data_IF_666975117884
#
_entry.id   IF_666975117884
#
_cell.length_a   1.000
_cell.length_b   1.000
_cell.length_c   1.000
_cell.angle_alpha   90.00
_cell.angle_beta   90.00
_cell.angle_gamma   90.00
#
_symmetry.space_group_name_H-M   'P 1'
#
loop_
_entity.id
_entity.type
_entity.pdbx_description
1 polymer ?
#
# COMPACT_ATOMS: atom_id res chain seq x y z
N UNK A 1 8.74 -2.76 -15.17
CA UNK A 1 9.02 -1.73 -13.86
C UNK A 1 8.22 -0.87 -13.86
N UNK A 2 7.69 -0.07 -14.91
CA UNK A 2 6.33 0.89 -14.82
C UNK A 2 5.27 0.26 -14.68
N UNK A 3 4.89 -1.15 -15.16
CA UNK A 3 4.00 -1.55 -14.65
C UNK A 3 3.33 -1.71 -13.26
N UNK A 4 4.67 -1.45 -12.29
CA UNK A 4 4.34 -1.58 -10.99
C UNK A 4 3.19 -0.36 -10.41
N UNK A 5 3.77 0.79 -10.80
CA UNK A 5 3.56 1.96 -10.79
C UNK A 5 2.24 2.32 -11.08
N UNK A 6 1.66 2.13 -12.57
CA UNK A 6 0.29 1.74 -12.82
C UNK A 6 -0.54 1.12 -12.15
N UNK A 7 -0.22 -0.31 -11.58
CA UNK A 7 -1.00 -0.80 -10.97
C UNK A 7 -1.19 -0.46 -9.20
N UNK A 8 -0.34 0.47 -8.58
CA UNK A 8 -0.50 0.74 -7.75
C UNK A 8 -1.67 2.30 -7.68
N UNK A 9 -1.28 2.87 -8.85
CA UNK A 9 -2.55 4.18 -9.29
C UNK A 9 -3.59 3.43 -9.30
N UNK A 10 -3.71 2.33 -10.49
CA UNK A 10 -5.42 1.61 -10.82
C UNK A 10 -5.30 1.38 -9.54
N UNK A 11 -5.27 0.59 -8.56
CA UNK A 11 -5.77 0.24 -7.28
C UNK A 11 -6.60 0.95 -6.53
N UNK A 12 -5.69 2.11 -6.45
CA UNK A 12 -6.72 3.70 -6.13
C UNK A 12 -7.42 4.15 -6.62
N UNK A 13 -7.20 4.37 -7.86
CA UNK A 13 -8.10 4.95 -9.06
C UNK A 13 -9.33 4.08 -9.02
N UNK A 14 -9.69 2.72 -8.80
CA UNK A 14 -10.57 2.03 -8.97
C UNK A 14 -11.23 2.28 -7.51
N UNK A 15 -11.32 2.72 -6.25
CA UNK A 15 -11.66 3.08 -5.09
C UNK A 15 -12.42 4.40 -5.24
N UNK A 16 -11.52 5.46 -5.90
CA UNK A 16 -12.10 6.80 -6.58
C UNK A 16 -13.28 6.73 -7.02
N UNK A 17 -13.02 6.03 -8.19
CA UNK A 17 -14.44 5.74 -9.00
C UNK A 17 -15.29 4.84 -8.25
N UNK A 18 -15.54 3.97 -7.63
CA UNK A 18 -16.48 3.49 -6.79
C UNK A 18 -17.12 4.76 -5.86
N UNK A 19 -15.88 5.45 -5.46
CA UNK A 19 -16.69 6.51 -4.51
C UNK A 19 -17.22 7.86 -5.26
N UNK A 20 -16.75 7.60 -6.49
CA UNK A 20 -17.13 8.95 -7.61
C UNK A 20 -18.70 8.48 -7.93
N UNK A 21 -18.96 6.86 -7.86
CA UNK A 21 -20.25 6.09 -8.50
C UNK A 21 -21.42 6.82 -7.49
N UNK A 22 -20.86 6.51 -6.40
CA UNK A 22 -21.58 6.58 -4.69
C UNK A 22 -21.87 7.73 -4.69
N UNK A 23 -21.57 8.67 -5.42
CA UNK A 23 -21.73 10.46 -4.80
C UNK A 23 -20.55 10.69 -3.95
N UNK A 24 -20.00 9.89 -3.46
CA UNK A 24 -18.92 10.25 -2.00
C UNK A 24 -17.67 11.01 -2.14
N UNK A 25 -17.30 10.92 -3.65
CA UNK A 25 -16.13 12.11 -3.66
C UNK A 25 -16.32 12.92 -4.76
N UNK A 26 -15.93 13.79 -5.25
CA UNK A 26 -16.35 15.39 -6.03
C UNK A 26 -15.33 16.28 -6.14
N UNK A 27 -14.54 16.21 -7.54
CA UNK A 27 -13.39 16.81 -8.17
C UNK A 27 -13.88 18.24 -7.88
N UNK A 28 -13.28 19.25 -7.48
CA UNK A 28 -13.44 20.55 -7.26
C UNK A 28 -12.90 21.37 -8.29
N UNK A 29 -11.14 21.45 -8.41
CA UNK A 29 -10.90 21.89 -9.76
C UNK A 29 -9.82 20.73 -9.51
N UNK A 30 -9.14 21.47 -10.42
CA UNK A 30 -7.32 20.49 -11.03
C UNK A 30 -6.41 21.83 -10.47
N UNK A 31 -5.82 21.82 -9.96
CA UNK A 31 -4.30 22.72 -9.95
C UNK A 31 -2.73 22.16 -9.01
N UNK A 32 -1.64 22.29 -9.72
CA UNK A 32 -0.72 21.54 -9.40
C UNK A 32 0.08 22.68 -8.34
N UNK A 33 -0.55 23.99 -8.08
CA UNK A 33 0.47 24.81 -7.17
C UNK A 33 0.21 24.61 -5.74
N UNK A 34 -0.28 23.42 -5.34
CA UNK A 34 -0.21 22.63 -4.14
C UNK A 34 0.58 21.57 -3.77
N UNK A 35 1.10 21.04 -5.35
CA UNK A 35 1.82 19.70 -5.23
C UNK A 35 3.17 20.09 -6.04
N UNK A 36 4.37 20.80 -5.48
CA UNK A 36 5.52 20.94 -5.86
C UNK A 36 5.99 19.18 -6.00
N UNK A 37 7.06 19.09 -7.41
CA UNK A 37 7.96 18.57 -7.46
C UNK A 37 8.78 17.62 -6.43
N UNK A 38 9.07 18.54 -5.54
CA UNK A 38 9.83 18.24 -4.55
C UNK A 38 9.18 16.97 -3.15
N UNK A 39 7.53 17.01 -3.23
CA UNK A 39 7.24 16.32 -2.31
C UNK A 39 7.13 15.03 -3.45
N UNK A 40 6.86 14.70 -4.67
CA UNK A 40 7.14 13.54 -5.32
C UNK A 40 7.98 12.87 -4.97
N UNK A 41 9.36 13.58 -5.05
CA UNK A 41 10.73 13.29 -5.16
C UNK A 41 10.99 12.62 -3.40
N UNK A 42 10.35 13.33 -2.25
CA UNK A 42 10.31 12.85 -1.02
C UNK A 42 9.43 11.29 -0.85
N UNK A 43 8.12 11.21 -1.91
CA UNK A 43 7.41 10.05 -1.79
C UNK A 43 8.56 9.19 -2.51
N UNK A 44 8.91 9.32 -2.92
CA UNK A 44 9.81 8.40 -4.32
C UNK A 44 11.13 8.14 -3.08
N UNK A 45 11.90 8.83 -2.13
CA UNK A 45 12.87 7.99 -1.73
C UNK A 45 12.33 7.54 -0.33
N UNK A 46 11.40 8.34 0.41
CA UNK A 46 10.71 7.59 1.08
C UNK A 46 9.98 6.00 0.84
N UNK A 47 9.36 5.85 -0.33
CA UNK A 47 9.30 4.63 -0.68
C UNK A 47 9.96 3.71 -0.59
N UNK A 48 11.30 4.21 -1.88
CA UNK A 48 12.36 2.96 -1.60
C UNK A 48 13.12 3.03 -0.62
N UNK A 49 13.38 3.81 0.47
CA UNK A 49 13.66 3.52 1.86
C UNK A 49 13.06 2.45 2.45
N UNK A 50 12.10 2.66 2.24
CA UNK A 50 10.98 1.76 3.63
C UNK A 50 11.09 0.38 2.63
N UNK A 51 10.86 0.35 1.14
CA UNK A 51 10.76 -1.21 0.73
C UNK A 51 11.95 -2.22 0.67
N UNK A 52 13.07 -0.86 0.26
CA UNK A 52 14.46 -1.85 0.82
C UNK A 52 15.05 -2.41 2.02
N UNK A 53 13.93 -1.53 3.21
CA UNK A 53 14.26 -2.19 4.96
C UNK A 53 13.27 -3.16 5.01
N UNK A 54 12.50 -3.26 4.51
CA UNK A 54 10.56 -4.12 4.81
C UNK A 54 10.96 -4.90 4.04
N UNK A 55 11.54 -5.44 2.41
CA UNK A 55 10.97 -6.39 1.65
C UNK A 55 12.73 -6.44 1.44
N UNK A 56 13.54 -5.87 1.04
CA UNK A 56 14.72 -5.65 0.86
C UNK A 56 15.81 -6.42 1.65
N UNK A 57 15.50 -6.38 3.18
CA UNK A 57 16.27 -6.96 4.10
C UNK A 57 15.45 -7.32 5.06
N UNK A 58 14.44 -7.37 5.62
CA UNK A 58 13.46 -8.05 6.67
C UNK A 58 12.72 -9.11 6.08
N UNK A 59 12.18 -9.10 4.96
CA UNK A 59 10.97 -10.30 4.37
C UNK A 59 12.51 -11.15 3.43
N UNK A 60 13.26 -10.72 2.72
CA UNK A 60 14.46 -11.50 2.54
C UNK A 60 15.14 -11.97 3.50
N UNK A 61 15.93 -11.66 4.41
CA UNK A 61 16.06 -12.52 5.32
C UNK A 61 15.29 -13.45 6.38
N UNK A 62 14.60 -12.96 6.68
CA UNK A 62 13.22 -13.75 7.32
C UNK A 62 13.15 -14.88 6.17
N UNK A 63 12.65 -14.81 5.20
CA UNK A 63 12.27 -15.88 4.35
C UNK A 63 13.32 -16.77 4.38
N UNK A 64 14.67 -16.72 3.86
CA UNK A 64 15.58 -17.62 3.70
C UNK A 64 16.10 -18.45 5.31
N UNK A 65 15.47 -17.77 6.03
CA UNK A 65 15.89 -18.37 7.56
C UNK A 65 14.71 -19.40 8.18
N UNK A 66 13.27 -18.05 8.19
CA UNK A 66 12.09 -18.93 8.81
C UNK A 66 10.77 -19.47 8.00
N UNK A 67 11.73 -19.27 6.46
CA UNK A 67 10.35 -19.56 5.53
C UNK A 67 9.35 -18.66 5.29
N UNK A 68 8.79 -19.11 4.21
CA UNK A 68 7.92 -17.68 3.45
C UNK A 68 6.76 -17.51 4.62
N UNK A 69 5.86 -18.44 5.27
CA UNK A 69 4.77 -18.47 6.10
C UNK A 69 5.01 -17.78 7.18
N UNK A 70 6.11 -18.29 7.63
CA UNK A 70 6.78 -17.37 9.50
C UNK A 70 7.27 -15.33 8.80
N UNK A 71 7.32 -15.28 7.94
CA UNK A 71 7.83 -14.32 7.35
C UNK A 71 6.64 -13.30 6.82
N UNK A 72 5.69 -13.65 6.19
CA UNK A 72 4.60 -12.70 6.04
C UNK A 72 3.93 -12.38 7.28
N UNK A 73 3.98 -13.44 8.24
CA UNK A 73 3.60 -12.57 10.06
C UNK A 73 4.15 -11.97 10.39
N UNK A 74 5.47 -11.73 9.87
CA UNK A 74 6.75 -10.57 10.58
C UNK A 74 6.57 -9.47 9.64
N UNK A 75 6.32 -9.39 8.07
CA UNK A 75 6.04 -8.40 7.52
C UNK A 75 5.00 -7.97 7.90
N UNK A 76 3.54 -8.42 8.22
CA UNK A 76 2.35 -7.52 8.25
C UNK A 76 3.01 -7.26 10.08
N UNK A 77 3.51 -7.57 10.64
CA UNK A 77 3.81 -6.81 12.42
C UNK A 77 4.37 -5.96 12.10
N UNK A 78 5.47 -5.54 11.43
CA UNK A 78 6.24 -4.25 10.98
C UNK A 78 5.26 -3.53 10.43
N UNK A 79 4.52 -3.55 9.77
CA UNK A 79 3.99 -2.58 9.12
C UNK A 79 2.39 -1.90 10.13
N UNK A 80 2.91 -2.31 11.70
CA UNK A 80 1.90 -1.82 12.59
C UNK A 80 2.43 -0.66 13.25
N UNK A 81 3.77 -0.52 12.89
CA UNK A 81 4.48 0.46 13.41
C UNK A 81 3.85 2.19 12.89
N UNK A 82 2.85 1.66 11.77
CA UNK A 82 2.26 2.89 11.55
C UNK A 82 0.69 3.45 12.67
N UNK A 83 0.87 2.87 13.36
CA UNK A 83 -0.23 3.28 14.18
C UNK A 83 0.10 4.16 15.00
N UNK A 84 1.36 4.83 15.40
CA UNK A 84 1.81 5.64 15.76
C UNK A 84 1.40 7.24 14.73
N UNK A 85 0.75 6.95 13.32
CA UNK A 85 0.84 7.82 12.38
C UNK A 85 -0.48 8.62 13.13
N UNK A 86 -0.76 10.16 12.87
CA UNK A 86 -2.03 10.98 13.05
C UNK A 86 -3.16 10.06 12.56
N UNK A 87 -4.20 10.31 13.23
CA UNK A 87 -5.54 9.92 12.44
C UNK A 87 -5.76 8.30 12.53
N UNK A 88 -5.05 7.10 13.06
CA UNK A 88 -4.92 5.82 13.02
C UNK A 88 -5.80 5.43 13.52
N UNK A 89 -6.75 4.29 12.82
CA UNK A 89 -7.97 3.94 13.65
C UNK A 89 -7.92 2.98 14.03
N UNK A 90 -9.02 1.75 14.10
CA UNK A 90 -9.09 0.60 14.65
C UNK A 90 -8.95 -0.43 13.59
N UNK A 91 -9.70 0.30 12.62
CA UNK A 91 -9.75 0.03 11.07
C UNK A 91 -8.81 -0.04 10.23
N UNK A 92 -7.82 1.03 10.96
CA UNK A 92 -6.01 1.24 9.95
C UNK A 92 -5.08 0.12 10.17
N UNK A 93 -5.85 -0.70 11.52
CA UNK A 93 -5.12 -1.84 11.91
C UNK A 93 -4.84 -3.39 10.97
N UNK A 94 -5.79 -3.24 10.43
CA UNK A 94 -5.98 -4.39 9.58
C UNK A 94 -5.51 -4.00 7.96
N UNK A 95 -5.89 -2.42 7.82
CA UNK A 95 -5.40 -2.52 6.71
C UNK A 95 -3.84 -2.30 7.05
N UNK A 96 -2.93 -2.35 7.82
CA UNK A 96 -1.29 -2.10 8.01
C UNK A 96 -0.83 -3.39 7.57
N UNK A 97 -1.65 -4.57 8.71
CA UNK A 97 -1.44 -5.68 8.21
C UNK A 97 -1.82 -6.36 6.91
N UNK A 98 -2.58 -5.90 5.74
CA UNK A 98 -3.15 -6.39 4.56
C UNK A 98 -1.76 -5.59 3.73
N UNK A 99 -1.47 -4.55 3.90
CA UNK A 99 -0.36 -3.64 3.39
C UNK A 99 1.33 -5.08 3.56
N UNK A 100 0.98 -5.34 4.75
CA UNK A 100 2.78 -5.89 5.10
C UNK A 100 2.23 -7.21 4.48
N UNK A 101 1.23 -8.24 4.40
CA UNK A 101 1.17 -9.08 3.55
C UNK A 101 0.93 -8.94 2.07
N UNK A 102 0.40 -8.46 1.32
CA UNK A 102 -0.08 -7.91 0.04
C UNK A 102 1.70 -7.35 -0.39
N UNK A 103 2.36 -6.22 0.25
CA UNK A 103 3.99 -6.35 -0.36
C UNK A 103 4.79 -7.08 0.10
N UNK A 104 4.85 -7.85 1.00
CA UNK A 104 5.84 -9.28 1.70
C UNK A 104 5.19 -10.21 0.38
N UNK A 105 4.34 -10.09 -0.35
CA UNK A 105 3.78 -11.31 -1.43
C UNK A 105 4.75 -10.65 -2.66
N UNK A 106 4.44 -9.66 -3.34
CA UNK A 106 5.09 -8.95 -4.19
C UNK A 106 6.68 -9.58 -4.21
N UNK A 107 6.78 -8.90 -3.12
CA UNK A 107 8.73 -9.25 -2.91
C UNK A 107 8.73 -10.77 -3.35
N UNK A 108 8.52 -11.77 -2.14
CA UNK A 108 8.55 -13.40 -2.26
C UNK A 108 8.03 -13.45 -3.58
N UNK A 109 7.15 -13.51 -4.02
CA UNK A 109 6.56 -14.03 -5.76
C UNK A 109 8.08 -13.35 -7.03
N UNK A 110 8.38 -12.32 -6.31
CA UNK A 110 9.75 -11.89 -7.45
C UNK A 110 10.64 -11.99 -7.25
N UNK A 111 11.09 -12.11 -5.76
CA UNK A 111 12.68 -11.79 -5.30
C UNK A 111 13.41 -10.78 -5.79
N UNK A 112 12.50 -9.50 -6.11
CA UNK A 112 12.93 -8.32 -6.47
C UNK A 112 12.22 -7.10 -6.05
N UNK A 113 12.92 -6.61 -5.18
CA UNK A 113 12.33 -4.84 -4.61
C UNK A 113 11.78 -4.23 -5.85
N UNK A 114 11.68 -4.20 -6.99
CA UNK A 114 11.43 -3.72 -7.82
C UNK A 114 9.46 -3.22 -8.11
N UNK A 115 8.72 -4.27 -8.03
CA UNK A 115 7.76 -4.47 -8.35
C UNK A 115 7.01 -3.89 -7.23
N UNK A 116 7.15 -4.27 -5.66
CA UNK A 116 6.62 -3.76 -4.43
C UNK A 116 7.14 -2.21 -4.72
N UNK A 117 7.95 -1.68 -5.02
CA UNK A 117 8.70 -0.08 -4.58
C UNK A 117 8.02 0.57 -5.51
N UNK A 118 7.43 0.65 -6.98
CA UNK A 118 7.02 0.86 -8.12
C UNK A 118 5.46 1.18 -7.97
N UNK A 119 5.23 -0.83 -6.96
CA UNK A 119 3.70 -0.52 -6.78
C UNK A 119 3.51 0.48 -5.65
N UNK A 120 3.92 0.75 -4.45
CA UNK A 120 4.20 1.99 -3.48
C UNK A 120 4.12 3.24 -3.98
N UNK A 121 4.93 4.02 -4.69
CA UNK A 121 5.16 4.21 -5.01
C UNK A 121 3.98 5.46 -6.52
N UNK A 122 3.16 4.32 -6.96
CA UNK A 122 1.96 4.49 -7.89
C UNK A 122 0.67 4.78 -6.75
N UNK A 123 0.89 3.84 -5.76
CA UNK A 123 0.06 4.22 -4.44
C UNK A 123 0.05 5.09 -3.98
N UNK A 124 1.10 5.67 -3.41
CA UNK A 124 1.84 7.33 -2.42
C UNK A 124 1.04 8.13 -3.08
N UNK A 125 1.72 8.18 -5.11
CA UNK A 125 1.44 9.95 -5.66
C UNK A 125 0.05 9.29 -5.58
N UNK A 126 -1.13 8.62 -5.72
CA UNK A 126 -2.41 8.63 -6.42
C UNK A 126 -3.36 9.55 -5.50
N UNK A 127 -2.84 8.85 -4.08
CA UNK A 127 -3.91 9.96 -2.73
C UNK A 127 -3.34 11.38 -3.13
N UNK A 128 -2.36 12.32 -3.31
CA UNK A 128 -2.55 13.74 -3.23
C UNK A 128 -2.38 13.72 -5.08
N UNK A 129 -2.76 13.02 -6.02
CA UNK A 129 -3.29 13.65 -6.79
C UNK A 129 -4.47 12.98 -7.28
N UNK A 130 -5.74 12.42 -6.51
CA UNK A 130 -7.07 12.42 -6.15
C UNK A 130 -7.41 13.36 -5.17
N UNK A 131 -6.22 14.09 -4.17
CA UNK A 131 -6.43 15.04 -3.35
C UNK A 131 -7.13 14.12 -1.75
N UNK A 132 -6.60 12.86 -1.62
CA UNK A 132 -6.64 12.23 -0.24
C UNK A 132 -5.67 12.60 0.24
N UNK A 133 -5.80 12.76 1.38
CA UNK A 133 -4.53 12.51 2.91
C UNK A 133 -3.88 11.34 2.44
N UNK A 134 -2.88 11.22 2.99
CA UNK A 134 -1.98 10.20 2.65
C UNK A 134 -1.06 9.62 4.54
N UNK A 135 -1.90 8.31 4.62
CA UNK A 135 -1.77 7.65 5.95
C UNK A 135 -1.97 8.41 7.01
N UNK A 136 -2.58 9.43 6.94
CA UNK A 136 -3.11 10.24 8.21
C UNK A 136 -2.39 11.44 7.76
N UNK A 137 -1.55 11.35 7.39
CA UNK A 137 -1.07 13.13 6.90
C UNK A 137 -1.57 14.20 5.80
N UNK A 138 -1.80 15.05 6.12
CA UNK A 138 -2.40 16.02 5.37
C UNK A 138 -1.14 17.27 4.70
N UNK A 139 0.42 17.17 4.69
CA UNK A 139 1.09 17.94 4.21
C UNK A 139 1.61 18.08 2.94
N UNK A 140 1.31 16.78 2.35
CA UNK A 140 1.86 16.17 1.13
C UNK A 140 1.51 17.08 -0.18
N UNK A 141 0.25 18.08 0.25
CA UNK A 141 -0.49 19.18 -0.86
C UNK A 141 -1.56 18.26 -1.69
N UNK A 142 -1.89 18.29 -3.02
CA UNK A 142 -2.78 18.06 -3.86
C UNK A 142 -2.78 18.62 -5.62
N UNK A 143 -3.20 17.87 -6.10
CA UNK A 143 -3.26 17.95 -7.70
C UNK A 143 -5.15 18.22 -8.24
N UNK A 144 -5.82 17.34 -7.50
CA UNK A 144 -7.15 17.78 -7.46
C UNK A 144 -7.66 18.31 -6.49
N UNK A 145 -8.29 18.86 -6.15
CA UNK A 145 -8.74 19.63 -5.08
C UNK A 145 -9.97 18.96 -5.36
N UNK A 146 -10.50 17.78 -4.47
CA UNK A 146 -11.74 17.03 -3.76
C UNK A 146 -12.08 17.11 -2.70
N UNK A 147 -13.43 16.22 -2.65
CA UNK A 147 -14.43 16.67 -1.46
C UNK A 147 -14.76 15.04 -1.09
N UNK A 148 -14.63 14.63 -0.09
CA UNK A 148 -14.76 13.23 0.12
C UNK A 148 -15.83 13.62 1.15
N UNK A 149 -17.26 13.23 0.94
CA UNK A 149 -18.18 13.33 1.47
C UNK A 149 -18.91 11.64 1.58
N UNK A 150 -19.06 11.02 2.86
CA UNK A 150 -19.85 9.62 3.04
C UNK A 150 -18.94 9.27 4.60
N UNK A 151 -19.63 7.97 4.27
CA UNK A 151 -19.71 6.98 5.43
C UNK A 151 -17.86 6.40 5.94
N UNK A 152 -16.92 6.86 6.83
CA UNK A 152 -15.50 6.59 7.03
C UNK A 152 -14.61 5.41 7.08
N UNK A 153 -15.83 4.60 6.78
CA UNK A 153 -15.08 3.14 6.35
C UNK A 153 -14.93 3.22 4.68
N UNK A 154 -16.06 3.68 3.99
CA UNK A 154 -16.23 4.08 2.54
C UNK A 154 -14.45 4.84 2.11
N UNK A 155 -14.94 6.25 2.56
CA UNK A 155 -14.07 7.32 2.07
C UNK A 155 -12.51 6.97 2.82
N UNK A 156 -12.45 6.37 4.00
CA UNK A 156 -10.86 6.21 4.55
C UNK A 156 -11.08 7.40 5.59
N UNK A 157 -11.93 8.05 5.84
CA UNK A 157 -11.99 9.13 6.76
C UNK A 157 -10.72 10.09 6.56
N UNK A 158 -10.18 10.41 8.04
CA UNK A 158 -8.74 11.36 8.24
C UNK A 158 -7.81 10.80 7.54
N UNK A 159 -7.80 9.10 7.68
CA UNK A 159 -6.92 8.35 6.98
C UNK A 159 -6.51 8.34 5.74
N UNK A 160 -7.29 9.12 5.17
CA UNK A 160 -7.28 8.92 3.66
C UNK A 160 -8.09 7.87 2.96
N UNK A 161 -7.89 7.36 1.87
CA UNK A 161 -8.43 6.57 0.82
C UNK A 161 -7.89 5.47 0.75
N UNK A 162 -6.98 5.33 1.60
CA UNK A 162 -5.84 3.97 1.68
C UNK A 162 -6.67 2.90 2.53
N UNK A 163 -7.63 4.13 4.07
CA UNK A 163 -8.15 3.74 5.27
C UNK A 163 -9.56 3.24 4.48
N UNK A 164 -10.01 3.13 3.15
CA UNK A 164 -11.22 2.55 2.36
C UNK A 164 -11.50 1.23 2.42
N UNK A 165 -12.74 0.62 2.82
CA UNK A 165 -13.20 -0.44 2.47
C UNK A 165 -12.85 -1.15 1.79
N UNK A 166 -13.17 -0.88 0.40
CA UNK A 166 -12.74 -0.54 -0.90
C UNK A 166 -10.96 -0.82 -1.26
N UNK A 167 -10.53 -0.10 -1.04
CA UNK A 167 -9.03 0.18 -1.21
C UNK A 167 -8.30 -1.39 -0.27
N UNK A 168 -9.01 -1.75 1.29
CA UNK A 168 -8.02 -2.75 1.58
C UNK A 168 -8.70 -4.04 1.14
N UNK A 169 -10.23 -3.93 0.70
CA UNK A 169 -10.32 -5.29 -0.11
C UNK A 169 -9.92 -5.49 -1.48
N UNK A 170 -9.00 -4.71 -2.52
CA UNK A 170 -8.51 -4.63 -3.31
C UNK A 170 -7.21 -5.27 -3.07
N UNK A 171 -6.36 -4.72 -2.12
CA UNK A 171 -5.19 -4.50 -2.11
C UNK A 171 -4.77 -6.13 -1.17
N UNK A 172 -5.92 -6.67 -0.56
CA UNK A 172 -6.44 -8.04 0.20
C UNK A 172 -5.86 -9.20 -1.64
N UNK A 173 -7.24 -8.73 -2.57
CA UNK A 173 -7.01 -9.73 -3.20
C UNK A 173 -5.66 -9.92 -3.69
N UNK A 174 -5.15 -8.89 -4.36
CA UNK A 174 -3.85 -8.67 -4.98
C UNK A 174 -2.61 -9.68 -4.04
N UNK A 175 -2.69 -9.27 -2.72
CA UNK A 175 -1.79 -10.25 -1.73
C UNK A 175 -2.27 -11.74 -1.97
N UNK A 176 -3.76 -12.27 -2.36
CA UNK A 176 -4.06 -13.70 -2.35
C UNK A 176 -3.76 -14.05 -3.70
N UNK A 177 -3.64 -13.40 -4.68
CA UNK A 177 -3.56 -13.84 -5.93
C UNK A 177 -1.96 -13.97 -6.21
N UNK A 178 -1.22 -13.10 -5.67
CA UNK A 178 0.18 -13.31 -5.43
C UNK A 178 0.94 -14.33 -4.80
N UNK A 179 -0.23 -14.91 -3.39
CA UNK A 179 -0.16 -15.90 -3.04
C UNK A 179 -0.16 -17.32 -3.75
N UNK A 180 -1.46 -17.45 -4.16
CA UNK A 180 -1.77 -18.46 -4.78
C UNK A 180 -0.89 -18.88 -6.14
N UNK A 181 -0.49 -17.84 -6.69
CA UNK A 181 0.60 -17.96 -7.66
C UNK A 181 1.90 -18.40 -7.26
N UNK A 182 2.19 -18.03 -6.30
CA UNK A 182 3.71 -18.34 -5.73
C UNK A 182 3.27 -19.94 -4.98
N UNK A 183 2.40 -20.17 -4.74
CA UNK A 183 2.09 -21.50 -4.21
C UNK A 183 2.01 -22.51 -5.29
N UNK A 184 1.45 -22.19 -6.65
CA UNK A 184 1.41 -22.81 -8.15
C UNK A 184 2.67 -23.01 -8.53
N UNK A 185 3.38 -22.55 -8.80
CA UNK A 185 4.43 -22.33 -9.16
C UNK A 185 5.86 -22.46 -7.86
N UNK A 186 5.41 -23.08 -6.67
CA UNK A 186 6.45 -23.78 -6.12
C UNK A 186 7.60 -22.79 -5.50
N UNK A 187 7.47 -21.40 -5.27
CA UNK A 187 8.11 -20.19 -4.75
C UNK A 187 7.69 -20.20 -3.65
N UNK A 188 7.16 -20.74 -2.69
CA UNK A 188 6.62 -20.87 -1.43
C UNK A 188 7.70 -21.70 -0.69
N UNK A 189 8.84 -21.07 0.64
CA UNK A 189 9.83 -21.14 1.09
C UNK A 189 9.07 -22.01 2.17
N UNK A 190 9.93 -23.70 2.63
CA UNK A 190 9.30 -24.19 3.76
C UNK A 190 10.58 -23.67 4.53
N UNK A 191 9.81 -23.72 6.13
CA UNK A 191 11.05 -23.34 7.12
C UNK A 191 11.92 -24.49 7.43
N UNK A 192 13.27 -24.00 7.78
CA UNK A 192 14.41 -25.00 8.19
C UNK A 192 14.35 -25.42 9.67
N UNK A 193 14.04 -24.47 10.31
CA UNK A 193 13.49 -24.67 11.87
C UNK A 193 12.83 -25.87 12.40
N UNK A 194 12.52 -26.47 11.10
CA UNK A 194 11.10 -27.22 11.94
C UNK A 194 11.52 -28.34 10.95
N UNK A 195 12.81 -28.94 10.57
CA UNK A 195 13.30 -30.08 9.85
C UNK A 195 13.96 -30.59 11.23
N UNK A 196 14.02 -31.33 11.93
CA UNK A 196 14.61 -32.49 12.28
C UNK A 196 14.98 -33.70 11.79
#
# INVERSE_FOLDING_TARGET
>A
MFGGFFFGFFTISLSIFILYLLGYYQAISISTSHYSIKFFTVLMFAALVKDLFHRGLIVRVCENWLGTNVTLVIGMLVELQHIYNPNSNLFSLFYYLIWGFTMGMMFIYTKRIWLPFFFHLGWNFSQPFYGSNLTGLNDMGSIIQSKFNGPELLTGGAVGIEGSIFTASFLLLIGIIFYYRAKREGKIVKSKLFKR
#
